data_IF_996224314679
#
_entry.id   IF_996224314679
#
_cell.length_a   1.000
_cell.length_b   1.000
_cell.length_c   1.000
_cell.angle_alpha   90.00
_cell.angle_beta   90.00
_cell.angle_gamma   90.00
#
_symmetry.space_group_name_H-M   'P 1'
#
loop_
_entity.id
_entity.type
_entity.pdbx_description
1 polymer ?
#
# COMPACT_ATOMS: atom_id res chain seq x y z
N UNK A 1 30.40 12.87 -11.95
CA UNK A 1 30.63 11.73 -13.11
C UNK A 1 29.25 11.44 -13.56
N UNK A 2 28.68 11.38 -14.90
CA UNK A 2 27.69 11.04 -16.06
C UNK A 2 27.57 9.52 -16.40
N UNK A 3 26.33 9.20 -16.44
CA UNK A 3 25.80 7.53 -16.73
C UNK A 3 24.79 8.01 -17.85
N UNK A 4 25.33 7.81 -19.10
CA UNK A 4 24.22 7.83 -19.80
C UNK A 4 23.29 6.82 -20.46
N UNK A 5 23.06 5.79 -19.54
CA UNK A 5 22.32 4.82 -20.01
C UNK A 5 21.02 5.45 -18.38
N UNK A 6 21.43 5.86 -17.37
CA UNK A 6 20.99 6.81 -15.93
C UNK A 6 19.94 7.42 -16.47
N UNK A 7 21.01 8.28 -16.91
CA UNK A 7 20.21 9.51 -17.67
C UNK A 7 19.12 9.58 -19.17
N UNK A 8 19.46 8.53 -19.51
CA UNK A 8 18.22 8.42 -20.67
C UNK A 8 16.94 7.47 -20.08
N UNK A 9 17.17 6.73 -19.01
CA UNK A 9 15.99 5.94 -18.04
C UNK A 9 15.42 7.12 -17.28
N UNK A 10 16.52 8.28 -16.72
CA UNK A 10 15.68 9.44 -16.12
C UNK A 10 14.79 10.10 -17.39
N UNK A 11 15.34 10.33 -18.31
CA UNK A 11 14.26 11.00 -19.14
C UNK A 11 13.05 10.05 -19.96
N UNK A 12 13.29 8.95 -19.96
CA UNK A 12 12.10 7.84 -20.07
C UNK A 12 11.40 7.86 -19.21
N UNK A 13 11.03 8.28 -17.75
CA UNK A 13 10.33 8.39 -16.84
C UNK A 13 10.91 6.97 -16.19
N UNK A 14 11.54 6.14 -16.48
CA UNK A 14 11.84 5.11 -16.02
C UNK A 14 12.76 5.04 -14.48
N UNK A 15 11.88 5.85 -13.45
CA UNK A 15 12.79 6.14 -12.24
C UNK A 15 13.11 5.17 -11.43
N UNK A 16 12.74 3.98 -10.99
CA UNK A 16 13.34 2.40 -10.64
C UNK A 16 14.49 2.07 -11.32
N UNK A 17 14.30 1.93 -12.37
CA UNK A 17 15.68 1.38 -13.09
C UNK A 17 16.88 2.78 -12.98
N UNK A 18 16.49 3.80 -13.16
CA UNK A 18 17.67 5.01 -12.81
C UNK A 18 17.89 4.52 -11.47
N UNK A 19 17.00 4.51 -11.11
CA UNK A 19 17.18 4.42 -9.22
C UNK A 19 18.08 3.19 -9.60
N UNK A 20 18.49 2.42 -9.63
CA UNK A 20 19.34 1.27 -9.67
C UNK A 20 20.30 1.38 -10.54
N UNK A 21 20.47 2.11 -11.28
CA UNK A 21 21.61 2.04 -12.44
C UNK A 21 22.71 3.45 -11.51
N UNK A 22 21.77 4.19 -11.04
CA UNK A 22 22.46 5.29 -10.21
C UNK A 22 22.93 4.71 -9.15
N UNK A 23 22.72 3.81 -8.23
CA UNK A 23 23.39 2.78 -7.27
C UNK A 23 24.71 1.98 -7.76
N UNK A 24 24.45 1.59 -8.93
CA UNK A 24 25.79 1.21 -9.61
C UNK A 24 26.74 2.23 -9.71
N UNK A 25 26.59 3.13 -9.95
CA UNK A 25 27.51 4.36 -10.57
C UNK A 25 27.90 5.20 -9.07
N UNK A 26 27.23 4.75 -8.07
CA UNK A 26 27.64 5.28 -6.80
C UNK A 26 28.37 4.58 -6.27
N UNK A 27 28.73 3.24 -5.98
CA UNK A 27 29.46 2.05 -5.42
C UNK A 27 30.44 2.47 -5.89
N UNK A 28 30.87 2.73 -7.60
CA UNK A 28 31.98 3.36 -8.39
C UNK A 28 33.07 4.47 -7.83
N UNK A 29 31.73 5.23 -6.93
CA UNK A 29 32.29 6.66 -6.70
C UNK A 29 33.41 6.88 -5.71
N UNK A 30 34.21 7.20 -5.89
CA UNK A 30 35.24 7.58 -4.59
C UNK A 30 35.25 9.09 -4.24
N UNK A 31 34.75 10.15 -4.72
CA UNK A 31 34.98 11.14 -4.71
C UNK A 31 33.39 11.38 -3.63
N UNK A 32 33.85 12.46 -2.46
CA UNK A 32 32.41 12.81 -1.61
C UNK A 32 31.79 13.74 -2.10
N UNK A 33 32.59 14.76 -2.92
CA UNK A 33 30.82 15.13 -3.38
C UNK A 33 30.13 15.02 -4.21
N UNK A 34 31.12 14.49 -5.22
CA UNK A 34 30.04 13.56 -6.30
C UNK A 34 29.33 12.66 -5.84
N UNK A 35 29.80 11.59 -4.91
CA UNK A 35 28.91 10.66 -4.01
C UNK A 35 27.67 11.23 -3.55
N UNK A 36 27.81 12.65 -2.71
CA UNK A 36 26.59 13.01 -1.98
C UNK A 36 25.59 13.87 -3.31
N UNK A 37 25.95 14.30 -4.43
CA UNK A 37 24.89 14.22 -5.15
C UNK A 37 24.25 13.52 -6.07
N UNK A 38 25.13 12.28 -6.35
CA UNK A 38 24.83 10.94 -7.17
C UNK A 38 23.47 10.15 -6.17
N UNK A 39 24.14 10.50 -4.90
CA UNK A 39 22.62 10.01 -3.66
C UNK A 39 21.56 10.55 -3.76
N UNK A 40 21.58 12.10 -3.94
CA UNK A 40 20.50 12.84 -3.68
C UNK A 40 19.88 12.73 -5.13
N UNK A 41 20.23 12.46 -6.36
CA UNK A 41 19.78 12.08 -7.81
C UNK A 41 18.91 11.05 -7.73
N UNK A 42 19.75 10.08 -6.95
CA UNK A 42 19.00 8.68 -6.60
C UNK A 42 17.93 8.52 -5.78
N UNK A 43 17.54 9.58 -4.82
CA UNK A 43 16.68 9.99 -4.27
C UNK A 43 15.61 10.69 -5.10
N UNK A 44 15.96 11.46 -5.74
CA UNK A 44 14.96 12.09 -6.17
C UNK A 44 14.09 10.76 -7.04
N UNK A 45 14.58 10.25 -7.95
CA UNK A 45 14.25 8.78 -8.59
C UNK A 45 13.44 8.18 -7.74
N UNK A 46 13.54 7.75 -6.62
CA UNK A 46 12.48 7.29 -5.88
C UNK A 46 12.07 7.80 -5.64
N UNK A 47 11.37 8.61 -5.41
CA UNK A 47 10.49 10.05 -5.03
C UNK A 47 9.53 9.98 -6.26
N UNK A 48 10.31 10.31 -7.35
CA UNK A 48 9.28 10.23 -8.96
C UNK A 48 9.05 8.43 -8.95
N UNK A 49 9.49 7.82 -8.68
CA UNK A 49 9.11 6.25 -8.76
C UNK A 49 7.95 5.60 -7.72
N UNK A 50 7.72 6.53 -6.70
CA UNK A 50 6.35 6.53 -5.93
C UNK A 50 4.87 6.30 -6.59
N UNK A 51 4.20 5.43 -6.61
CA UNK A 51 2.89 5.15 -7.02
C UNK A 51 2.16 6.69 -6.41
N UNK A 52 1.29 7.35 -6.97
CA UNK A 52 0.40 8.14 -5.53
C UNK A 52 -0.31 7.00 -5.27
N UNK A 53 -0.39 7.25 -4.03
CA UNK A 53 -1.63 6.46 -3.35
C UNK A 53 -2.89 6.90 -3.71
N UNK A 54 -3.39 5.70 -4.20
CA UNK A 54 -4.94 5.66 -4.39
C UNK A 54 -5.73 7.00 -3.86
N UNK A 55 -6.42 7.71 -4.00
CA UNK A 55 -7.58 8.76 -3.11
C UNK A 55 -8.36 7.75 -2.33
N UNK A 56 -8.01 8.09 -1.08
CA UNK A 56 -9.58 7.35 -0.17
C UNK A 56 -10.73 7.73 -0.85
N UNK A 57 -11.39 6.60 -1.57
CA UNK A 57 -12.75 6.39 -1.92
C UNK A 57 -13.22 6.12 -1.12
N UNK A 58 -14.42 7.09 -0.41
CA UNK A 58 -15.15 6.94 0.85
C UNK A 58 -16.41 6.92 0.46
N UNK A 59 -16.39 4.78 -0.13
CA UNK A 59 -17.68 4.81 -0.27
C UNK A 59 -18.92 4.32 0.77
N UNK A 60 -19.38 6.25 1.37
CA UNK A 60 -20.34 6.43 2.18
C UNK A 60 -21.52 6.02 2.05
N UNK A 61 -21.63 6.60 0.61
CA UNK A 61 -22.98 6.76 -0.14
C UNK A 61 -23.46 5.21 -0.22
N UNK A 62 -22.57 4.26 -0.98
CA UNK A 62 -22.45 2.89 -0.81
C UNK A 62 -23.33 1.92 0.39
N UNK A 63 -22.02 2.81 1.90
CA UNK A 63 -21.94 2.58 3.13
C UNK A 63 -23.13 2.22 3.61
N UNK A 64 -23.73 3.76 3.49
CA UNK A 64 -25.14 4.33 3.83
C UNK A 64 -26.34 3.35 3.36
N UNK A 65 -26.50 3.55 2.08
CA UNK A 65 -27.30 3.05 1.53
C UNK A 65 -27.49 1.40 1.50
N UNK A 66 -26.57 0.62 1.99
CA UNK A 66 -26.21 -0.54 2.96
C UNK A 66 -27.14 -0.77 4.01
N UNK A 67 -26.80 0.09 4.66
CA UNK A 67 -26.99 0.34 6.59
C UNK A 67 -28.65 0.77 6.21
N UNK A 68 -29.28 1.25 5.32
CA UNK A 68 -30.52 1.79 5.53
C UNK A 68 -31.18 0.44 4.48
N UNK A 69 -30.37 -0.40 3.77
CA UNK A 69 -31.34 -1.38 3.11
C UNK A 69 -31.14 -2.35 4.32
N UNK A 70 -30.56 -2.66 5.28
CA UNK A 70 -29.95 -3.57 6.21
C UNK A 70 -31.22 -3.51 7.11
N UNK A 71 -31.74 -1.99 7.89
CA UNK A 71 -32.78 -1.56 8.93
C UNK A 71 -34.17 -1.79 8.15
N UNK A 72 -34.54 -2.03 6.86
CA UNK A 72 -35.43 -1.86 6.12
C UNK A 72 -35.69 -3.06 5.74
N UNK A 73 -35.02 -3.82 5.89
CA UNK A 73 -35.10 -5.34 5.76
C UNK A 73 -35.26 -6.17 7.34
N UNK A 74 -34.80 -5.02 8.65
CA UNK A 74 -35.20 -5.49 9.68
C UNK A 74 -34.01 -6.19 9.88
N UNK A 75 -32.74 -6.67 9.29
CA UNK A 75 -31.31 -7.45 9.39
C UNK A 75 -30.05 -7.03 9.81
N UNK A 76 -30.51 -5.17 10.57
CA UNK A 76 -29.69 -4.46 11.20
C UNK A 76 -29.07 -5.29 12.37
N UNK A 77 -29.65 -5.77 13.07
CA UNK A 77 -29.18 -7.17 14.62
C UNK A 77 -28.09 -7.73 14.55
N UNK A 78 -27.03 -7.95 15.34
CA UNK A 78 -25.86 -8.05 15.30
C UNK A 78 -26.14 -9.93 15.67
N UNK A 79 -27.23 -10.44 15.88
CA UNK A 79 -27.49 -11.50 16.86
C UNK A 79 -29.16 -12.09 16.18
N UNK A 80 -29.26 -11.51 14.83
CA UNK A 80 -30.05 -12.18 13.48
C UNK A 80 -30.07 -13.54 13.11
N UNK A 81 -28.67 -13.59 12.55
CA UNK A 81 -27.76 -14.71 12.11
C UNK A 81 -27.77 -15.88 13.15
N UNK A 82 -27.87 -17.29 12.83
CA UNK A 82 -28.21 -18.45 13.53
C UNK A 82 -26.77 -18.50 14.23
N UNK A 83 -25.91 -18.46 15.46
CA UNK A 83 -24.82 -18.90 15.36
C UNK A 83 -24.90 -20.48 15.72
N UNK A 84 -23.92 -21.08 14.50
CA UNK A 84 -23.46 -22.33 15.14
C UNK A 84 -22.52 -21.93 15.93
N UNK A 85 -23.34 -23.53 17.44
CA UNK A 85 -22.41 -23.58 18.18
C UNK A 85 -20.62 -23.99 17.65
N UNK A 86 -20.02 -23.20 18.62
CA UNK A 86 -18.61 -23.69 18.30
C UNK A 86 -18.65 -24.67 19.33
N UNK A 87 -16.96 -25.29 19.11
CA UNK A 87 -16.33 -26.71 19.91
C UNK A 87 -16.38 -26.93 21.27
N UNK A 88 -16.88 -25.19 21.75
CA UNK A 88 -17.16 -24.95 23.24
C UNK A 88 -18.58 -24.98 23.76
N UNK A 89 -19.44 -24.76 23.33
CA UNK A 89 -20.72 -24.48 23.90
C UNK A 89 -21.87 -25.67 23.96
N UNK A 90 -21.28 -26.73 24.94
CA UNK A 90 -21.64 -27.57 25.07
C UNK A 90 -22.76 -27.64 26.07
N UNK A 91 -24.03 -28.02 26.27
CA UNK A 91 -25.17 -27.82 27.28
C UNK A 91 -24.49 -28.14 28.30
N UNK A 92 -24.63 -27.79 29.79
CA UNK A 92 -24.56 -28.25 31.17
C UNK A 92 -25.86 -29.19 31.30
N UNK A 93 -26.13 -30.37 31.41
CA UNK A 93 -27.06 -31.13 31.78
C UNK A 93 -27.44 -30.82 33.29
N UNK A 94 -28.84 -29.83 33.26
CA UNK A 94 -29.18 -29.80 34.63
C UNK A 94 -29.75 -31.31 35.62
N UNK A 95 -28.30 -31.83 36.68
CA UNK A 95 -29.07 -32.62 37.09
C UNK A 95 -30.47 -32.50 38.08
N UNK A 96 -31.23 -33.63 37.87
CA UNK A 96 -32.43 -33.62 39.00
C UNK A 96 -31.98 -34.53 40.38
#
# INVERSE_FOLDING_TARGET
MSDAVAEALEAAGLYRRAARRWLEVLDRCCDSEEWAWLAARRSQCLVNARKPEPPAEYFEDVYQAASDTQKRMGIHARNRFRRYPSEGDAPKKSSC
#
